data_IF_832706882991
#
_entry.id   IF_832706882991
#
_cell.length_a   1.000
_cell.length_b   1.000
_cell.length_c   1.000
_cell.angle_alpha   90.00
_cell.angle_beta   90.00
_cell.angle_gamma   90.00
#
_symmetry.space_group_name_H-M   'P 1'
#
loop_
_entity.id
_entity.type
_entity.pdbx_description
1 polymer ?
#
# COMPACT_ATOMS: atom_id res chain seq x y z
N UNK A 1 34.45 14.10 4.56
CA UNK A 1 32.97 14.68 5.00
C UNK A 1 31.85 14.03 6.03
N UNK A 2 30.84 13.62 5.14
CA UNK A 2 29.94 12.53 5.55
C UNK A 2 30.45 11.97 6.53
N UNK A 3 31.63 11.13 6.32
CA UNK A 3 31.75 9.89 7.43
C UNK A 3 32.87 10.76 8.79
N UNK A 4 33.45 11.52 8.53
CA UNK A 4 33.97 12.15 9.58
C UNK A 4 32.81 12.91 10.42
N UNK A 5 31.94 13.85 9.98
CA UNK A 5 30.63 13.82 10.39
C UNK A 5 30.02 12.83 11.39
N UNK A 6 29.57 11.55 10.69
CA UNK A 6 29.14 10.42 11.35
C UNK A 6 29.88 9.97 12.33
N UNK A 7 31.57 9.75 12.35
CA UNK A 7 32.44 9.63 13.46
C UNK A 7 32.18 10.60 14.71
N UNK A 8 32.07 12.17 14.53
CA UNK A 8 32.30 12.91 15.43
C UNK A 8 30.83 12.62 16.21
N UNK A 9 29.77 12.59 15.74
CA UNK A 9 28.32 12.10 16.32
C UNK A 9 28.31 10.99 17.13
N UNK A 10 28.65 9.85 16.44
CA UNK A 10 28.89 8.55 17.38
C UNK A 10 29.67 8.69 18.58
N UNK A 11 30.90 9.53 18.41
CA UNK A 11 31.65 9.63 19.93
C UNK A 11 30.80 10.46 21.03
N UNK A 12 29.55 10.85 20.78
CA UNK A 12 28.61 10.60 21.91
C UNK A 12 27.56 9.90 22.08
N UNK A 13 28.03 8.64 22.16
CA UNK A 13 27.53 7.31 22.92
C UNK A 13 26.34 6.91 22.10
N UNK A 14 25.89 7.24 20.68
CA UNK A 14 24.85 6.10 19.83
C UNK A 14 25.42 6.27 18.62
N UNK A 15 24.56 4.95 17.82
CA UNK A 15 24.87 4.92 16.78
C UNK A 15 23.67 5.74 15.69
N UNK A 16 24.76 6.60 14.39
CA UNK A 16 23.84 7.00 13.33
C UNK A 16 23.17 5.82 12.31
N UNK A 17 21.36 6.65 12.50
CA UNK A 17 20.93 6.32 11.51
C UNK A 17 20.31 7.15 10.22
N UNK A 18 20.67 6.62 9.28
CA UNK A 18 19.77 7.90 8.24
C UNK A 18 19.02 7.04 7.39
N UNK A 19 17.79 8.22 7.77
CA UNK A 19 16.30 7.78 6.89
C UNK A 19 16.41 8.73 5.78
N UNK A 20 16.10 8.08 4.66
CA UNK A 20 16.27 8.68 3.53
C UNK A 20 14.27 9.09 2.91
N UNK A 21 13.56 8.58 2.84
CA UNK A 21 12.02 8.90 2.52
C UNK A 21 11.78 9.28 1.42
N UNK A 22 10.50 8.55 0.80
CA UNK A 22 9.89 9.95 -0.51
C UNK A 22 10.72 9.53 -1.74
N UNK A 23 12.17 8.77 -1.82
CA UNK A 23 12.23 7.96 -3.03
C UNK A 23 11.52 6.84 -3.58
N UNK A 24 10.56 6.75 -3.45
CA UNK A 24 9.61 5.44 -4.25
C UNK A 24 8.74 6.40 -5.39
N UNK A 25 8.89 8.19 -4.53
CA UNK A 25 7.75 8.74 -5.79
C UNK A 25 9.04 9.48 -6.92
N UNK A 26 10.05 9.50 -6.95
CA UNK A 26 10.69 10.05 -7.83
C UNK A 26 10.88 9.75 -9.21
N UNK A 27 10.92 10.35 -10.64
CA UNK A 27 10.78 9.74 -11.97
C UNK A 27 11.31 8.35 -11.97
N UNK A 28 11.12 7.39 -12.42
CA UNK A 28 11.40 5.83 -12.66
C UNK A 28 13.15 6.17 -13.56
N UNK A 29 13.30 6.88 -14.32
CA UNK A 29 14.24 7.09 -14.70
C UNK A 29 16.01 7.23 -13.59
N UNK A 30 15.01 8.69 -13.19
CA UNK A 30 15.97 9.27 -11.90
C UNK A 30 16.18 8.08 -11.00
N UNK A 31 15.12 7.24 -10.40
CA UNK A 31 15.16 6.66 -9.51
C UNK A 31 16.20 5.64 -9.98
N UNK A 32 16.46 4.58 -11.21
CA UNK A 32 17.27 3.81 -11.75
C UNK A 32 18.49 4.83 -11.80
N UNK A 33 18.75 5.55 -12.19
CA UNK A 33 20.29 6.62 -11.97
C UNK A 33 20.64 6.44 -10.64
N UNK A 34 19.75 6.94 -9.84
CA UNK A 34 20.19 6.87 -8.18
C UNK A 34 20.84 5.23 -7.75
N UNK A 35 19.69 4.53 -7.81
CA UNK A 35 19.98 3.09 -7.19
C UNK A 35 20.61 1.78 -8.23
N UNK A 36 20.99 2.12 -9.42
CA UNK A 36 21.69 1.41 -10.30
C UNK A 36 23.03 1.72 -10.63
N UNK A 37 22.99 3.33 -11.23
CA UNK A 37 23.99 3.67 -11.79
C UNK A 37 25.19 4.42 -10.30
N UNK A 38 24.74 4.49 -9.25
CA UNK A 38 25.28 5.17 -7.95
C UNK A 38 24.75 4.38 -6.37
N UNK A 39 24.58 2.59 -7.00
CA UNK A 39 24.50 2.12 -5.53
C UNK A 39 25.25 2.23 -4.83
N UNK A 40 26.85 2.33 -5.25
CA UNK A 40 27.81 2.62 -4.39
C UNK A 40 27.73 3.37 -3.36
N UNK A 41 27.73 4.60 -3.90
CA UNK A 41 27.55 5.84 -3.31
C UNK A 41 26.50 5.86 -2.15
N UNK A 42 25.29 5.53 -2.44
CA UNK A 42 24.04 5.12 -1.60
C UNK A 42 24.60 4.15 -0.39
N UNK A 43 25.90 3.42 0.16
CA UNK A 43 25.92 2.48 0.80
C UNK A 43 27.91 2.54 1.23
N UNK A 44 28.19 3.93 0.54
CA UNK A 44 29.73 3.98 1.04
C UNK A 44 29.48 4.86 2.14
N UNK A 45 28.19 5.69 2.54
CA UNK A 45 28.54 6.26 3.92
C UNK A 45 28.65 5.32 5.29
N UNK A 46 29.66 5.59 6.63
CA UNK A 46 29.89 4.50 7.63
C UNK A 46 28.69 4.20 8.64
N UNK A 47 27.78 4.78 8.16
CA UNK A 47 26.48 4.39 9.04
C UNK A 47 25.10 3.28 8.69
N UNK A 48 23.80 3.06 9.63
CA UNK A 48 22.93 2.62 9.04
C UNK A 48 22.01 3.56 7.99
N UNK A 49 21.79 3.16 7.06
CA UNK A 49 20.92 4.00 5.92
C UNK A 49 19.46 3.06 5.97
N UNK A 50 18.44 4.16 6.02
CA UNK A 50 17.19 3.30 5.30
C UNK A 50 16.99 3.98 4.03
N UNK A 51 16.58 3.45 2.75
CA UNK A 51 15.83 4.47 1.60
C UNK A 51 14.45 3.58 1.81
N UNK A 52 13.81 4.38 1.28
CA UNK A 52 12.48 3.81 0.68
C UNK A 52 12.69 3.58 -0.69
N UNK A 53 12.11 2.75 -1.34
CA UNK A 53 12.24 1.75 -2.63
C UNK A 53 11.42 2.04 -3.29
N UNK A 54 10.99 2.63 -5.27
CA UNK A 54 10.25 2.53 -5.99
C UNK A 54 9.85 1.27 -6.00
N UNK A 55 8.92 0.84 -6.22
CA UNK A 55 8.06 -0.62 -6.86
C UNK A 55 8.29 -0.75 -8.69
N UNK A 56 8.18 0.62 -8.80
CA UNK A 56 8.89 0.21 -10.84
C UNK A 56 10.42 -0.62 -10.97
N UNK A 57 11.46 -0.30 -10.30
CA UNK A 57 12.69 -0.90 -10.34
C UNK A 57 12.97 -2.30 -9.46
N UNK A 58 12.36 -2.33 -8.50
CA UNK A 58 11.58 -3.70 -7.96
C UNK A 58 11.15 -4.93 -9.18
N UNK A 59 10.44 -4.28 -10.48
CA UNK A 59 10.13 -5.08 -11.03
C UNK A 59 10.56 -4.97 -12.77
N UNK A 60 12.05 -4.01 -12.68
CA UNK A 60 12.94 -4.25 -13.75
C UNK A 60 14.24 -5.35 -13.23
N UNK A 61 14.39 -5.13 -15.34
CA UNK A 61 15.66 -6.20 -15.02
C UNK A 61 17.14 -5.80 -14.69
N UNK A 62 17.27 -4.38 -13.71
CA UNK A 62 18.16 -4.76 -12.88
C UNK A 62 17.80 -4.21 -12.08
N UNK A 63 16.71 -5.21 -11.14
CA UNK A 63 16.71 -5.32 -9.96
C UNK A 63 17.66 -6.23 -9.33
N UNK A 64 18.22 -6.99 -9.97
CA UNK A 64 19.04 -8.20 -9.32
C UNK A 64 20.54 -7.39 -8.64
N UNK A 65 20.87 -6.45 -9.82
CA UNK A 65 22.22 -5.74 -9.63
C UNK A 65 21.98 -4.34 -9.16
N UNK A 66 20.88 -4.02 -8.49
CA UNK A 66 20.36 -2.80 -7.42
C UNK A 66 20.74 -3.87 -6.12
N UNK A 67 20.10 -5.21 -6.20
CA UNK A 67 20.16 -5.35 -4.72
C UNK A 67 21.45 -5.80 -4.20
N UNK A 68 22.47 -6.51 -5.32
CA UNK A 68 23.63 -7.10 -4.54
C UNK A 68 24.40 -5.63 -3.60
N UNK A 69 24.01 -4.39 -3.79
CA UNK A 69 24.87 -3.06 -3.25
C UNK A 69 23.85 -2.82 -1.97
N UNK A 70 22.62 -3.38 -1.54
CA UNK A 70 22.36 -3.34 -0.05
C UNK A 70 22.13 -4.36 0.30
N UNK A 71 22.32 -4.55 1.76
CA UNK A 71 22.46 -5.50 2.36
C UNK A 71 20.57 -6.15 3.24
N UNK A 72 19.72 -5.82 3.14
CA UNK A 72 18.64 -6.15 3.30
C UNK A 72 17.29 -5.51 2.37
N UNK A 73 16.23 -6.42 2.82
CA UNK A 73 15.45 -5.55 1.93
C UNK A 73 14.02 -6.01 2.79
N UNK A 74 13.66 -4.93 3.11
CA UNK A 74 11.92 -5.17 4.14
C UNK A 74 10.70 -4.59 3.49
N UNK A 75 10.31 -5.64 3.05
CA UNK A 75 8.64 -5.15 2.76
C UNK A 75 7.54 -5.15 3.63
N UNK A 76 6.87 -3.96 2.94
CA UNK A 76 5.77 -3.84 4.59
C UNK A 76 4.45 -4.84 3.69
N UNK A 77 4.06 -5.85 3.63
CA UNK A 77 2.75 -6.76 2.63
C UNK A 77 1.61 -5.25 3.47
N UNK A 78 0.61 -5.58 2.81
CA UNK A 78 -0.94 -5.07 3.07
C UNK A 78 -0.72 -5.98 4.06
N UNK A 79 -1.82 -5.47 4.98
CA UNK A 79 -3.09 -6.47 5.89
C UNK A 79 -3.88 -7.21 5.38
N UNK A 80 -3.08 -8.71 5.71
CA UNK A 80 -4.60 -9.95 4.95
C UNK A 80 -5.39 -9.84 5.77
N UNK A 81 -6.73 -9.16 5.33
CA UNK A 81 -8.07 -9.18 5.95
C UNK A 81 -9.29 -10.59 5.45
N UNK A 82 -8.88 -11.22 4.70
CA UNK A 82 -9.32 -12.47 3.85
C UNK A 82 -8.42 -13.22 3.22
N UNK A 83 -8.53 -14.64 3.16
CA UNK A 83 -7.39 -15.65 2.58
C UNK A 83 -8.00 -15.49 1.11
N UNK A 84 -7.33 -16.71 0.53
CA UNK A 84 -6.29 -16.25 -0.84
C UNK A 84 -8.03 -16.78 -1.76
N UNK A 85 -8.74 -17.49 -1.35
CA UNK A 85 -10.01 -17.59 -1.64
C UNK A 85 -11.29 -16.92 -1.67
N UNK A 86 -10.90 -15.76 -1.19
CA UNK A 86 -11.43 -14.41 -1.60
C UNK A 86 -12.21 -13.81 -0.14
N UNK A 87 -13.63 -13.09 -0.05
CA UNK A 87 -14.11 -12.19 1.06
C UNK A 87 -14.72 -13.03 1.69
N UNK A 88 -15.36 -13.85 0.89
CA UNK A 88 -16.14 -15.50 1.49
C UNK A 88 -15.25 -16.05 2.77
N UNK A 89 -14.01 -16.22 2.84
CA UNK A 89 -13.10 -16.15 4.17
C UNK A 89 -12.50 -15.37 4.97
N UNK A 90 -12.87 -14.54 5.74
CA UNK A 90 -12.52 -13.45 6.73
C UNK A 90 -11.11 -14.24 7.17
N UNK A 91 -10.30 -13.31 7.37
CA UNK A 91 -9.09 -12.91 8.12
C UNK A 91 -9.10 -12.35 9.71
N UNK A 92 -9.96 -13.15 10.93
CA UNK A 92 -10.16 -12.08 11.78
C UNK A 92 -9.53 -11.34 12.51
N UNK A 93 -7.53 -11.86 12.48
CA UNK A 93 -6.52 -11.61 13.06
C UNK A 93 -6.22 -10.15 12.39
N UNK A 94 -6.32 -10.17 11.16
CA UNK A 94 -5.90 -8.94 10.24
C UNK A 94 -7.07 -7.85 10.57
N UNK A 95 -8.31 -8.55 10.50
CA UNK A 95 -9.11 -7.22 10.74
C UNK A 95 -9.40 -6.47 11.97
N UNK A 96 -8.84 -7.71 12.80
CA UNK A 96 -9.06 -6.92 14.61
C UNK A 96 -7.62 -6.05 14.66
N UNK A 97 -6.79 -6.05 14.07
CA UNK A 97 -5.23 -5.32 13.77
C UNK A 97 -5.80 -4.05 13.28
N UNK A 98 -6.60 -4.09 12.21
CA UNK A 98 -7.20 -2.95 11.40
C UNK A 98 -8.11 -2.19 12.44
N UNK A 99 -8.75 -2.52 13.13
CA UNK A 99 -9.31 -1.95 14.68
C UNK A 99 -8.67 -1.40 15.42
N UNK A 100 -7.61 -1.98 15.84
CA UNK A 100 -6.23 -1.85 16.55
C UNK A 100 -5.67 -0.46 16.58
N UNK A 101 -5.44 -0.41 15.08
CA UNK A 101 -5.01 1.00 14.24
C UNK A 101 -5.83 1.91 14.58
N UNK A 102 -6.66 1.95 14.50
CA UNK A 102 -8.53 3.15 15.01
C UNK A 102 -8.24 3.38 16.60
N UNK A 103 -8.62 2.59 17.31
CA UNK A 103 -8.29 2.26 19.19
C UNK A 103 -7.03 3.11 19.21
N UNK A 104 -5.83 3.53 18.65
CA UNK A 104 -4.71 3.66 19.24
C UNK A 104 -4.89 5.78 18.57
N UNK A 105 -5.90 5.86 18.27
CA UNK A 105 -6.17 7.66 17.38
C UNK A 105 -7.48 7.97 17.66
N UNK A 106 -8.33 7.33 18.07
CA UNK A 106 -9.69 7.81 18.39
C UNK A 106 -10.99 6.51 18.78
N UNK A 107 -11.81 7.29 19.49
CA UNK A 107 -12.35 6.14 20.15
C UNK A 107 -13.17 5.22 18.89
N UNK A 108 -14.01 4.21 19.31
CA UNK A 108 -14.72 3.14 18.22
C UNK A 108 -16.01 3.87 18.64
N UNK A 109 -16.22 4.64 19.35
CA UNK A 109 -17.60 5.15 19.60
C UNK A 109 -18.47 6.32 18.62
N UNK A 110 -17.03 6.45 17.92
CA UNK A 110 -16.98 7.49 16.66
C UNK A 110 -17.59 7.02 15.41
N UNK A 111 -17.52 5.57 15.63
CA UNK A 111 -17.97 5.07 14.41
C UNK A 111 -19.48 3.91 14.81
N UNK A 112 -20.75 3.73 13.81
CA UNK A 112 -21.15 3.00 13.97
C UNK A 112 -20.25 1.44 13.65
N UNK A 113 -20.61 0.83 14.21
CA UNK A 113 -20.09 -0.56 14.14
C UNK A 113 -20.03 -0.98 12.68
N UNK A 114 -21.29 -1.21 11.58
CA UNK A 114 -21.17 -1.72 10.54
C UNK A 114 -20.36 -0.48 9.46
N UNK A 115 -20.38 0.81 9.85
CA UNK A 115 -19.70 1.11 8.98
C UNK A 115 -18.36 1.32 9.34
N UNK A 116 -17.65 0.75 10.45
CA UNK A 116 -16.02 0.68 10.22
C UNK A 116 -15.60 -0.66 9.59
N UNK A 117 -16.92 -1.60 10.46
CA UNK A 117 -16.40 -3.09 8.96
C UNK A 117 -16.15 -2.64 7.71
N UNK A 118 -17.44 -2.52 7.15
CA UNK A 118 -17.13 -1.80 5.75
C UNK A 118 -15.91 -0.81 5.33
N UNK A 119 -15.73 -0.14 6.44
CA UNK A 119 -14.25 0.12 5.71
C UNK A 119 -13.37 -0.67 5.70
N UNK A 120 -13.32 -1.24 6.56
CA UNK A 120 -11.52 -2.24 7.03
C UNK A 120 -11.95 -3.01 5.27
N UNK A 121 -13.31 -3.78 5.01
CA UNK A 121 -13.45 -4.65 4.10
C UNK A 121 -12.73 -3.88 2.80
N UNK A 122 -13.67 -2.17 3.02
CA UNK A 122 -13.52 -1.65 1.51
C UNK A 122 -11.85 -1.22 1.53
N UNK A 123 -10.98 -0.91 2.36
CA UNK A 123 -9.43 -0.84 2.22
C UNK A 123 -8.73 -1.69 1.53
N UNK A 124 -8.99 -3.05 1.52
CA UNK A 124 -8.08 -4.28 1.29
C UNK A 124 -6.85 -4.42 1.98
N UNK A 125 -7.22 -3.99 3.46
CA UNK A 125 -5.83 -3.84 4.65
C UNK A 125 -4.83 -2.85 4.32
N UNK A 126 -5.03 -2.15 3.20
CA UNK A 126 -3.97 -1.26 2.72
C UNK A 126 -4.43 0.09 3.71
N UNK A 127 -3.33 0.38 4.89
CA UNK A 127 -3.32 1.27 6.11
C UNK A 127 -3.41 2.65 5.50
N UNK A 128 -3.12 2.87 4.55
CA UNK A 128 -2.91 4.04 4.11
C UNK A 128 -4.44 4.62 3.53
N UNK A 129 -5.01 3.81 2.51
CA UNK A 129 -6.72 3.92 2.33
C UNK A 129 -7.82 3.73 3.31
N UNK A 130 -7.17 2.61 4.52
CA UNK A 130 -8.06 2.75 5.48
C UNK A 130 -8.27 4.13 6.20
N UNK A 131 -6.86 5.08 6.91
CA UNK A 131 -6.80 5.67 7.33
C UNK A 131 -7.54 7.25 5.86
N UNK A 132 -7.83 7.16 5.11
CA UNK A 132 -7.73 7.89 3.86
C UNK A 132 -9.22 8.27 3.88
N UNK A 133 -9.82 6.69 3.82
CA UNK A 133 -11.38 6.54 4.13
C UNK A 133 -12.23 7.26 5.19
N UNK A 134 -11.46 6.86 6.58
CA UNK A 134 -11.92 7.13 7.93
C UNK A 134 -12.31 8.88 8.07
N UNK A 135 -10.71 9.50 7.59
CA UNK A 135 -10.98 10.73 7.70
C UNK A 135 -11.59 11.78 6.54
N UNK A 136 -11.79 10.92 5.54
CA UNK A 136 -12.84 11.84 4.49
C UNK A 136 -14.17 11.81 4.67
N UNK A 137 -14.13 10.32 5.58
CA UNK A 137 -15.96 10.15 6.31
C UNK A 137 -15.91 11.18 7.43
N UNK A 138 -15.17 11.02 8.43
CA UNK A 138 -15.05 11.96 9.44
C UNK A 138 -15.39 13.61 8.89
N UNK A 139 -14.53 14.27 7.82
CA UNK A 139 -14.90 15.28 7.75
C UNK A 139 -16.42 15.32 6.62
N UNK A 140 -16.88 14.33 6.06
CA UNK A 140 -18.42 14.24 5.85
C UNK A 140 -18.75 14.17 6.86
N UNK A 141 -19.00 13.01 7.85
CA UNK A 141 -20.24 13.66 9.37
C UNK A 141 -20.18 15.30 9.93
N UNK A 142 -18.69 15.61 9.62
CA UNK A 142 -18.62 16.70 10.14
C UNK A 142 -19.59 17.79 9.48
N UNK A 143 -19.32 17.71 8.04
CA UNK A 143 -20.21 18.61 7.27
C UNK A 143 -22.09 18.24 7.19
N UNK A 144 -22.63 17.05 7.63
CA UNK A 144 -23.81 16.75 7.71
C UNK A 144 -24.40 16.76 9.43
N UNK A 145 -23.39 17.61 10.21
CA UNK A 145 -23.64 17.73 11.56
C UNK A 145 -24.01 16.97 12.45
N UNK A 146 -23.40 15.08 11.87
CA UNK A 146 -23.43 13.97 12.39
C UNK A 146 -22.23 13.38 13.37
N UNK A 147 -22.90 13.22 14.91
CA UNK A 147 -21.59 12.79 15.91
C UNK A 147 -20.92 11.43 15.78
N UNK A 148 -21.25 10.66 14.82
CA UNK A 148 -20.36 9.78 14.55
C UNK A 148 -20.51 9.81 12.85
N UNK A 149 -19.65 8.58 12.72
CA UNK A 149 -19.49 8.00 11.32
C UNK A 149 -20.55 6.86 11.25
N UNK A 150 -21.41 6.99 10.01
CA UNK A 150 -22.32 5.80 9.88
C UNK A 150 -21.77 5.25 8.91
N UNK A 151 -22.50 4.36 8.07
CA UNK A 151 -22.36 3.46 7.03
C UNK A 151 -22.60 3.92 5.68
N UNK A 152 -23.82 4.92 5.46
CA UNK A 152 -23.86 5.90 4.71
C UNK A 152 -22.78 6.73 3.87
N UNK A 153 -22.46 7.45 5.04
CA UNK A 153 -21.22 8.31 4.90
C UNK A 153 -20.15 7.63 4.47
N UNK A 154 -19.72 5.89 5.10
CA UNK A 154 -18.44 5.19 4.26
C UNK A 154 -19.05 5.14 3.19
N UNK A 155 -20.31 4.73 2.64
CA UNK A 155 -20.22 4.23 1.54
C UNK A 155 -19.92 5.55 0.25
N UNK A 156 -20.60 6.70 0.39
CA UNK A 156 -20.77 7.96 -0.05
C UNK A 156 -19.14 8.37 -0.42
N UNK A 157 -18.15 7.95 0.50
CA UNK A 157 -16.76 8.35 0.51
C UNK A 157 -15.69 7.16 -0.09
N UNK A 158 -16.29 5.89 -0.18
CA UNK A 158 -15.38 4.50 -1.36
C UNK A 158 -16.25 5.25 -2.37
N UNK A 159 -17.46 5.29 -2.26
CA UNK A 159 -18.05 5.42 -3.76
C UNK A 159 -17.27 6.77 -4.58
N UNK A 160 -17.14 7.80 -3.59
CA UNK A 160 -16.64 8.86 -4.47
C UNK A 160 -14.72 8.44 -5.30
N UNK A 161 -14.20 7.29 -4.02
CA UNK A 161 -13.06 6.84 -4.24
C UNK A 161 -12.88 5.95 -5.56
N UNK A 162 -14.29 4.91 -5.56
CA UNK A 162 -14.59 4.06 -6.72
C UNK A 162 -14.59 4.71 -8.48
N UNK A 163 -14.86 6.25 -8.44
CA UNK A 163 -15.48 6.82 -9.37
C UNK A 163 -13.83 7.12 -9.81
N UNK A 164 -12.56 7.62 -9.68
CA UNK A 164 -11.27 7.18 -9.41
C UNK A 164 -10.53 6.46 -9.89
N UNK A 165 -10.94 5.60 -9.38
CA UNK A 165 -10.09 4.33 -9.63
C UNK A 165 -10.95 3.88 -10.86
N UNK A 166 -12.04 4.18 -11.83
CA UNK A 166 -12.83 3.62 -12.63
C UNK A 166 -12.46 5.03 -13.67
N UNK A 167 -12.18 5.77 -13.97
CA UNK A 167 -11.76 6.78 -14.53
C UNK A 167 -10.51 6.59 -14.99
N UNK A 168 -9.90 5.66 -14.12
CA UNK A 168 -8.12 5.79 -14.46
C UNK A 168 -7.87 4.35 -15.11
N UNK A 169 -9.28 2.84 -15.04
CA UNK A 169 -9.13 2.09 -15.77
C UNK A 169 -8.99 2.43 -17.28
N UNK A 170 -8.22 1.41 -18.11
CA UNK A 170 -8.55 0.97 -19.96
C UNK A 170 -9.30 -0.17 -19.80
N UNK A 171 -9.67 0.15 -20.87
CA UNK A 171 -10.24 -1.86 -21.15
C UNK A 171 -9.32 -3.03 -21.63
N UNK A 172 -8.23 -2.77 -21.14
CA UNK A 172 -6.87 -3.79 -21.51
C UNK A 172 -6.98 -3.83 -19.49
N UNK A 173 -6.46 -2.88 -18.73
CA UNK A 173 -6.91 -3.19 -17.73
C UNK A 173 -7.57 -3.90 -16.72
N UNK A 174 -8.99 -3.80 -17.54
CA UNK A 174 -10.13 -4.85 -17.14
C UNK A 174 -10.23 -6.20 -17.78
N UNK A 175 -9.38 -6.69 -18.80
CA UNK A 175 -8.83 -8.02 -19.19
C UNK A 175 -7.86 -8.64 -18.03
N UNK A 176 -7.06 -8.07 -17.26
CA UNK A 176 -5.85 -7.96 -16.61
C UNK A 176 -6.42 -8.48 -14.49
N UNK A 177 -7.56 -7.87 -14.56
CA UNK A 177 -8.00 -7.86 -13.03
C UNK A 177 -8.78 -8.78 -13.35
N UNK A 178 -9.60 -9.52 -14.58
CA UNK A 178 -10.18 -10.50 -14.72
C UNK A 178 -9.29 -11.69 -14.10
N UNK A 179 -8.20 -11.56 -15.02
CA UNK A 179 -6.97 -13.10 -15.09
C UNK A 179 -6.80 -12.59 -13.51
N UNK A 180 -6.09 -11.70 -12.71
CA UNK A 180 -6.05 -11.42 -11.38
C UNK A 180 -6.65 -11.96 -10.40
N UNK A 181 -8.21 -11.85 -10.79
CA UNK A 181 -9.30 -12.36 -10.00
C UNK A 181 -9.13 -13.72 -10.06
N UNK A 182 -9.13 -14.39 -10.89
CA UNK A 182 -9.15 -15.87 -11.29
C UNK A 182 -8.01 -16.83 -10.64
N UNK A 183 -7.03 -16.57 -11.12
CA UNK A 183 -5.35 -16.57 -10.80
C UNK A 183 -4.82 -16.54 -9.32
N UNK A 184 -5.09 -15.33 -8.94
CA UNK A 184 -4.60 -14.47 -7.71
C UNK A 184 -2.76 -14.40 -7.83
N UNK A 185 -2.74 -14.84 -9.11
CA UNK A 185 -1.06 -14.97 -9.11
C UNK A 185 -0.50 -13.59 -9.15
N UNK A 186 1.25 -13.43 -9.26
CA UNK A 186 1.57 -12.45 -9.24
C UNK A 186 2.86 -12.56 -10.44
N UNK A 187 2.06 -11.96 -11.94
CA UNK A 187 2.83 -12.01 -12.94
C UNK A 187 3.41 -10.40 -13.07
N UNK A 188 5.15 -10.35 -12.49
CA UNK A 188 5.41 -8.71 -12.74
C UNK A 188 5.86 -8.62 -14.30
N UNK A 189 4.63 -8.93 -14.95
CA UNK A 189 4.49 -8.00 -16.38
C UNK A 189 4.62 -6.45 -15.85
N UNK A 190 4.62 -5.48 -16.89
CA UNK A 190 4.34 -4.05 -17.09
C UNK A 190 3.05 -4.02 -16.52
N UNK A 191 2.00 -4.07 -17.12
CA UNK A 191 0.66 -4.39 -16.74
C UNK A 191 0.29 -4.51 -15.14
N UNK A 192 0.68 -5.39 -14.75
CA UNK A 192 0.31 -5.38 -13.34
C UNK A 192 0.66 -4.72 -12.76
N UNK A 193 2.18 -4.36 -12.87
CA UNK A 193 2.87 -4.14 -11.99
C UNK A 193 2.60 -2.05 -12.04
N UNK A 194 1.97 -1.45 -13.05
CA UNK A 194 0.66 -0.65 -12.97
C UNK A 194 -0.13 -0.41 -12.09
N UNK A 195 -0.92 -1.52 -12.14
CA UNK A 195 -1.99 -1.98 -11.39
C UNK A 195 -1.97 -2.22 -10.06
N UNK A 196 -0.27 -2.64 -9.51
CA UNK A 196 -0.17 -2.61 -8.24
C UNK A 196 0.48 -1.26 -7.96
N UNK A 197 0.39 -0.54 -8.90
CA UNK A 197 1.21 1.11 -8.37
C UNK A 197 0.41 1.48 -7.87
N UNK A 198 -0.67 2.08 -8.99
CA UNK A 198 -2.08 2.53 -9.18
C UNK A 198 -3.07 1.80 -7.47
N UNK A 199 -2.94 0.88 -6.97
CA UNK A 199 -3.17 0.29 -5.65
C UNK A 199 -4.81 -0.57 -6.87
N UNK A 200 -5.02 -0.60 -7.93
CA UNK A 200 -6.29 -1.43 -8.26
C UNK A 200 -6.07 -3.31 -8.26
N UNK A 201 -4.63 -3.36 -7.93
CA UNK A 201 -3.95 -4.54 -7.55
C UNK A 201 -3.70 -4.39 -6.08
N UNK A 202 -3.53 -5.20 -5.32
CA UNK A 202 -3.25 -5.70 -4.28
C UNK A 202 -2.56 -6.37 -3.93
N UNK A 203 -1.02 -6.59 -3.63
CA UNK A 203 -0.37 -7.64 -3.03
C UNK A 203 -0.35 -7.96 -1.40
N UNK A 204 -0.34 -9.49 -1.26
CA UNK A 204 -0.51 -9.94 -0.06
C UNK A 204 1.10 -10.68 0.21
N UNK A 205 0.99 -10.90 1.68
CA UNK A 205 2.12 -12.02 2.01
C UNK A 205 2.21 -12.58 3.23
N UNK A 206 1.57 -14.03 2.88
CA UNK A 206 1.44 -14.82 4.16
C UNK A 206 1.65 -16.32 3.35
N UNK A 207 3.18 -16.77 3.96
CA UNK A 207 3.94 -17.75 3.58
C UNK A 207 4.54 -17.77 1.99
N UNK A 208 3.26 -17.34 0.90
CA UNK A 208 3.23 -17.27 -0.76
C UNK A 208 2.90 -16.24 -0.89
N UNK A 209 3.67 -15.52 -1.46
CA UNK A 209 2.66 -14.25 -1.85
C UNK A 209 1.68 -14.54 -2.91
N UNK A 210 0.42 -13.38 -3.19
CA UNK A 210 -0.52 -13.47 -4.13
C UNK A 210 -1.41 -12.30 -4.37
N UNK A 211 -1.97 -11.80 -5.40
CA UNK A 211 -2.52 -10.81 -5.69
C UNK A 211 -4.23 -10.59 -5.49
N UNK A 212 -4.72 -9.40 -5.49
CA UNK A 212 -6.23 -9.59 -5.21
C UNK A 212 -6.55 -8.28 -5.95
N UNK A 213 -7.61 -8.23 -6.50
CA UNK A 213 -8.39 -7.10 -6.70
C UNK A 213 -8.65 -5.94 -5.21
N UNK A 214 -8.17 -4.90 -5.54
CA UNK A 214 -8.59 -3.81 -4.68
C UNK A 214 -10.21 -4.19 -4.55
N UNK A 215 -10.54 -4.50 -3.37
CA UNK A 215 -12.41 -4.35 -2.75
C UNK A 215 -13.13 -3.02 -3.77
N UNK A 216 -12.49 -1.87 -3.91
CA UNK A 216 -12.90 -0.70 -4.26
C UNK A 216 -13.17 -0.88 -5.93
N UNK A 217 -12.30 -1.86 -6.34
CA UNK A 217 -11.94 -1.81 -8.08
C UNK A 217 -12.90 -2.90 -7.99
N UNK A 218 -12.97 -4.19 -6.94
CA UNK A 218 -13.70 -5.00 -7.43
C UNK A 218 -15.25 -5.08 -7.68
N UNK A 219 -15.64 -3.90 -7.25
CA UNK A 219 -17.09 -3.64 -7.28
C UNK A 219 -17.61 -3.17 -8.25
N UNK A 220 -16.69 -2.60 -9.27
CA UNK A 220 -16.54 -1.54 -10.64
C UNK A 220 -16.78 -2.71 -11.57
N UNK A 221 -16.00 -3.81 -11.71
CA UNK A 221 -16.27 -4.92 -12.43
C UNK A 221 -17.60 -6.24 -12.18
N UNK A 222 -17.93 -6.11 -11.10
CA UNK A 222 -19.30 -6.89 -10.42
C UNK A 222 -20.37 -5.80 -11.15
N UNK A 223 -20.33 -4.55 -10.74
CA UNK A 223 -21.12 -3.82 -11.95
C UNK A 223 -21.29 -3.73 -13.07
N UNK A 224 -20.41 -4.26 -13.28
CA UNK A 224 -19.82 -4.55 -15.24
C UNK A 224 -20.38 -5.82 -15.67
N UNK A 225 -20.74 -6.53 -14.42
CA UNK A 225 -20.86 -7.93 -14.63
C UNK A 225 -19.19 -8.92 -15.40
N UNK A 226 -18.31 -8.30 -14.84
CA UNK A 226 -17.15 -8.70 -15.22
C UNK A 226 -16.36 -9.81 -14.55
N UNK A 227 -16.79 -10.45 -13.47
CA UNK A 227 -16.60 -11.48 -12.38
C UNK A 227 -17.74 -12.60 -12.51
#
# INVERSE_FOLDING_TARGET
>A
IINDTISEIEKTGGQVLVIIDNLEKIDPTKAEHLFYDHATQLTQPLCKIIYTFPISLKSSDNFMQIKINFSDVFIHPNIKIHEREGPKHPYPKGKEFMKEIVLKRVSLEMFEPDALEYIIDMSGGVVREFIRIIRDSAVRAMTRKKDLIDKDIAVEVVNGLKNIYQAQLSDEDYLVLQEVHQTKDIKRDKHLVGLLHNLSVLEYRNERSWCDLNPIVRAILDEKNLL
#
